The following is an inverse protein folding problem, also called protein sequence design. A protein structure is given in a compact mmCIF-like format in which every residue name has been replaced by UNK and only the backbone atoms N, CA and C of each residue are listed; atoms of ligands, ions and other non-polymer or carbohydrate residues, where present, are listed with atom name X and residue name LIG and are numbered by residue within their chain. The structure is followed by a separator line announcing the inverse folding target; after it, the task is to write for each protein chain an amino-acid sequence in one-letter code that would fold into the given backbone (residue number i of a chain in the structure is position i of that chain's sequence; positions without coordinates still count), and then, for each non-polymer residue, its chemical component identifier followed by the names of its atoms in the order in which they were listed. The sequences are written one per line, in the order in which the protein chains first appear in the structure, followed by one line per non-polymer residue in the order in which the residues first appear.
data_IF_076267642534
#
_entry.id   IF_076267642534
#
_cell.length_a   1.000
_cell.length_b   1.000
_cell.length_c   1.000
_cell.angle_alpha   90.00
_cell.angle_beta   90.00
_cell.angle_gamma   90.00
#
_symmetry.space_group_name_H-M   'P 1'
#
loop_
_entity.id
_entity.type
_entity.pdbx_description
1 polymer ?
#
# COMPACT_ATOMS: atom_id res chain seq x y z
N UNK A 1 23.56 -4.32 17.06
CA UNK A 1 23.06 -4.04 15.83
C UNK A 1 23.35 -5.17 14.87
N UNK A 2 22.24 -5.90 14.41
CA UNK A 2 22.67 -6.68 13.38
C UNK A 2 21.77 -6.38 11.97
N UNK A 3 22.12 -5.87 10.77
CA UNK A 3 21.60 -5.64 9.84
C UNK A 3 20.81 -6.68 8.87
N UNK A 4 19.66 -6.94 8.79
CA UNK A 4 18.73 -7.63 8.98
C UNK A 4 18.30 -7.49 7.26
N UNK A 5 19.51 -6.93 6.37
CA UNK A 5 19.31 -6.52 4.90
C UNK A 5 19.21 -7.80 3.69
N UNK A 6 18.89 -9.18 4.06
CA UNK A 6 18.85 -9.85 2.62
C UNK A 6 17.89 -11.17 2.77
N UNK A 7 16.77 -10.76 2.27
CA UNK A 7 15.64 -11.38 2.21
C UNK A 7 14.40 -11.41 2.54
N UNK A 8 13.97 -10.42 3.37
CA UNK A 8 12.36 -10.79 3.63
C UNK A 8 11.28 -10.18 2.50
N UNK A 9 10.93 -11.38 2.41
CA UNK A 9 9.56 -11.12 1.34
C UNK A 9 8.62 -9.99 1.83
N UNK A 10 8.07 -9.83 1.14
CA UNK A 10 6.83 -8.18 1.65
C UNK A 10 6.55 -8.00 0.24
N UNK A 11 5.51 -7.13 -0.41
CA UNK A 11 4.71 -6.50 -1.07
C UNK A 11 5.48 -4.83 -0.69
N UNK A 12 6.14 -4.29 -1.48
CA UNK A 12 6.45 -2.87 -1.91
C UNK A 12 4.99 -2.06 -2.54
N UNK A 13 4.31 -1.07 -1.28
CA UNK A 13 3.32 -0.82 -1.92
C UNK A 13 3.77 0.80 -1.82
N UNK A 14 3.71 1.30 -3.19
CA UNK A 14 3.70 2.64 -3.52
C UNK A 14 2.76 3.09 -3.88
N UNK A 15 2.41 4.13 -3.05
CA UNK A 15 1.01 5.43 -2.71
C UNK A 15 1.67 6.81 -3.39
N UNK A 16 0.80 7.18 -4.48
CA UNK A 16 0.67 8.72 -4.72
C UNK A 16 -0.26 9.18 -4.58
N UNK A 17 -0.61 10.75 -4.12
CA UNK A 17 -1.04 11.55 -4.39
C UNK A 17 -1.53 12.33 -5.83
N UNK A 18 -2.20 12.02 -6.75
CA UNK A 18 -2.12 12.67 -7.71
C UNK A 18 -3.31 14.05 -7.56
N UNK A 19 -4.34 14.07 -6.58
CA UNK A 19 -5.10 14.84 -6.71
C UNK A 19 -4.66 16.29 -5.96
N UNK A 20 -5.65 17.49 -5.96
CA UNK A 20 -5.55 18.67 -5.52
C UNK A 20 -5.19 18.94 -4.02
N UNK A 21 -5.32 17.93 -3.37
CA UNK A 21 -5.23 18.13 -1.62
C UNK A 21 -4.99 16.73 -1.07
N UNK A 22 -4.44 17.13 0.13
CA UNK A 22 -3.72 16.02 0.89
C UNK A 22 -4.01 15.09 1.28
N UNK A 23 -4.31 13.95 1.13
CA UNK A 23 -4.21 12.68 1.88
C UNK A 23 -4.04 12.54 3.39
N UNK A 24 -4.28 12.74 4.30
CA UNK A 24 -4.29 12.73 5.75
C UNK A 24 -4.42 11.45 6.36
N UNK A 25 -3.54 10.99 7.65
CA UNK A 25 -3.40 9.85 8.02
C UNK A 25 -3.74 9.11 7.64
N UNK A 26 -2.84 8.74 6.19
CA UNK A 26 -3.04 7.95 5.69
C UNK A 26 -2.07 6.37 5.85
N UNK A 27 -3.16 5.29 6.17
CA UNK A 27 -2.97 4.00 6.53
C UNK A 27 -3.12 2.72 5.47
N UNK A 28 -2.26 1.91 5.10
CA UNK A 28 -2.20 1.14 4.88
C UNK A 28 -2.75 -0.06 5.18
N UNK A 29 -3.85 -1.30 5.08
CA UNK A 29 -4.30 -2.22 5.52
C UNK A 29 -4.00 -3.17 4.82
N UNK A 30 -3.86 -4.52 5.46
CA UNK A 30 -3.68 -6.03 5.04
C UNK A 30 -4.35 -6.69 5.82
N UNK A 31 -4.80 -8.11 5.34
CA UNK A 31 -4.77 -9.01 6.61
C UNK A 31 -3.59 -9.27 7.96
N UNK A 32 -4.52 -8.65 8.75
CA UNK A 32 -3.53 -9.08 10.37
C UNK A 32 -2.62 -7.51 10.52
N UNK A 33 -2.66 -7.12 9.81
CA UNK A 33 -1.21 -5.76 9.79
C UNK A 33 -1.74 -4.15 9.33
N UNK A 34 -1.42 -3.67 9.94
CA UNK A 34 -1.57 -2.29 9.92
C UNK A 34 -0.17 -1.14 9.47
N UNK A 35 -0.09 -0.15 8.16
CA UNK A 35 0.85 0.48 8.20
C UNK A 35 0.44 1.49 8.17
N UNK A 36 0.88 3.31 8.75
CA UNK A 36 0.93 4.10 8.93
C UNK A 36 1.78 5.05 7.79
N UNK A 37 1.12 5.78 6.99
CA UNK A 37 1.89 6.60 5.99
C UNK A 37 2.11 8.03 6.30
N UNK A 38 1.05 8.29 7.49
CA UNK A 38 1.04 9.80 7.52
C UNK A 38 0.37 10.72 6.80
N UNK A 39 0.81 12.20 6.73
CA UNK A 39 0.17 12.42 5.21
C UNK A 39 0.75 12.16 4.15
N UNK A 40 0.30 12.46 3.04
CA UNK A 40 0.61 12.64 1.67
C UNK A 40 0.15 14.17 0.78
N UNK A 41 0.90 15.06 0.38
CA UNK A 41 0.71 15.89 -0.09
C UNK A 41 0.46 15.98 -1.51
N UNK A 42 -0.16 16.81 -2.56
CA UNK A 42 -0.78 16.75 -3.59
C UNK A 42 0.83 16.71 -4.47
N UNK A 43 0.65 15.42 -5.36
CA UNK A 43 2.45 15.54 -6.18
C UNK A 43 2.93 14.58 -5.37
N UNK A 44 2.60 14.09 -4.17
CA UNK A 44 4.44 13.20 -3.71
C UNK A 44 3.37 12.01 -3.33
N UNK A 45 4.37 11.52 -3.03
CA UNK A 45 4.37 9.82 -2.64
C UNK A 45 5.03 9.06 -1.41
N UNK A 46 4.23 8.37 -0.65
CA UNK A 46 4.79 7.58 0.08
C UNK A 46 4.79 6.12 -0.22
N UNK A 47 5.57 5.37 0.79
CA UNK A 47 6.21 3.76 0.42
C UNK A 47 5.96 3.15 1.89
N UNK A 48 5.37 2.30 1.90
CA UNK A 48 5.46 1.07 2.98
C UNK A 48 6.07 -0.44 2.44
N UNK A 49 6.47 -1.26 2.74
CA UNK A 49 6.90 -2.91 2.59
C UNK A 49 5.60 -3.71 4.20
N UNK A 50 4.71 -4.42 2.91
CA UNK A 50 3.17 -4.79 4.20
C UNK A 50 3.75 -6.36 3.89
N UNK A 51 3.57 -6.98 4.80
CA UNK A 51 3.41 -8.70 5.62
C UNK A 51 1.89 -8.54 5.87
N UNK A 52 1.12 -9.51 4.89
CA UNK A 52 -0.02 -10.21 5.75
C UNK A 52 0.25 -10.89 6.26
N UNK A 53 -0.44 -11.62 7.27
CA UNK A 53 -1.19 -12.55 8.19
C UNK A 53 -1.36 -13.79 7.54
N UNK A 54 -2.13 -13.76 6.39
CA UNK A 54 -3.10 -14.56 5.79
C UNK A 54 -3.42 -14.44 4.44
N UNK A 55 -4.02 -14.61 3.65
CA UNK A 55 -4.76 -14.39 2.30
C UNK A 55 -5.18 -12.95 2.44
N UNK A 56 -4.77 -12.00 1.40
CA UNK A 56 -5.15 -10.47 0.98
C UNK A 56 -5.23 -9.68 0.10
N UNK A 57 -5.79 -8.57 0.24
CA UNK A 57 -5.89 -7.71 -0.67
C UNK A 57 -5.36 -6.39 0.02
N UNK A 58 -5.02 -5.30 -0.75
CA UNK A 58 -4.43 -4.33 -0.64
C UNK A 58 -6.08 -2.86 0.08
N UNK A 59 -6.01 -2.01 1.22
CA UNK A 59 -6.66 -1.22 1.58
C UNK A 59 -6.05 -0.13 1.93
N UNK A 60 -6.69 1.05 1.64
CA UNK A 60 -6.22 2.12 1.90
C UNK A 60 -7.04 3.19 2.40
N UNK A 61 -7.08 3.35 3.65
CA UNK A 61 -7.85 4.36 4.44
C UNK A 61 -6.71 6.16 4.58
N UNK A 62 -8.17 7.13 4.74
CA UNK A 62 -7.18 8.20 5.25
C UNK A 62 -8.43 9.04 5.37
N UNK A 63 -8.18 10.53 5.98
CA UNK A 63 -8.72 11.15 5.90
C UNK A 63 -8.93 12.56 5.24
N UNK A 64 -10.38 12.40 4.49
CA UNK A 64 -10.54 13.47 3.37
C UNK A 64 -10.61 14.73 3.58
N UNK A 65 -10.60 16.00 2.78
CA UNK A 65 -10.80 16.83 3.13
C UNK A 65 -11.95 17.63 3.71
N UNK A 66 -13.09 17.18 4.12
CA UNK A 66 -14.47 16.99 4.62
C UNK A 66 -13.97 16.70 6.31
N UNK A 67 -12.86 16.24 6.58
CA UNK A 67 -12.54 15.54 7.94
C UNK A 67 -13.10 14.15 7.88
N UNK A 68 -13.47 13.64 6.68
CA UNK A 68 -14.26 12.32 6.72
C UNK A 68 -13.16 11.09 7.03
N UNK A 69 -13.44 9.89 7.20
CA UNK A 69 -12.03 9.07 7.02
C UNK A 69 -13.07 8.13 5.97
N UNK A 70 -11.77 7.69 5.00
CA UNK A 70 -12.31 7.32 3.63
C UNK A 70 -12.09 5.76 3.36
N UNK A 71 -11.99 4.46 3.36
CA UNK A 71 -11.31 3.49 3.17
C UNK A 71 -11.91 3.34 1.95
N UNK A 72 -10.85 2.73 1.40
CA UNK A 72 -10.80 2.49 -0.19
C UNK A 72 -10.20 0.78 -0.63
N UNK A 73 -10.92 -0.21 -1.03
CA UNK A 73 -10.61 -1.36 -1.49
C UNK A 73 -9.48 -1.09 -2.47
N UNK A 74 -8.86 -1.22 -2.59
CA UNK A 74 -7.54 -0.69 -3.73
C UNK A 74 -7.08 -2.15 -4.20
N UNK A 75 -7.58 -3.59 -4.06
CA UNK A 75 -7.90 -4.76 -4.68
C UNK A 75 -6.51 -5.35 -4.22
N UNK A 76 -6.23 -6.26 -5.45
CA UNK A 76 -4.86 -7.37 -5.51
C UNK A 76 -5.01 -8.24 -4.60
N UNK A 77 -4.17 -9.48 -4.82
CA UNK A 77 -4.53 -10.87 -4.32
C UNK A 77 -2.76 -11.28 -3.95
N UNK A 78 -2.41 -11.03 -2.77
CA UNK A 78 -1.09 -11.54 -2.33
C UNK A 78 -1.26 -12.56 -0.99
N UNK A 79 -0.65 -13.30 -0.68
CA UNK A 79 -0.14 -13.83 0.94
C UNK A 79 0.62 -13.78 1.39
N UNK A 80 1.18 -14.28 2.73
CA UNK A 80 2.67 -14.38 3.26
C UNK A 80 3.83 -15.36 2.47
N UNK A 81 4.19 -14.31 2.22
CA UNK A 81 5.62 -15.20 1.19
C UNK A 81 5.68 -14.57 0.13
N UNK A 82 4.55 -13.83 -0.26
CA UNK A 82 4.91 -12.98 -1.35
C UNK A 82 5.53 -11.97 -1.36
N UNK A 83 6.24 -11.27 -2.96
CA UNK A 83 7.60 -10.38 -3.18
C UNK A 83 6.54 -9.71 -4.20
N UNK A 84 6.92 -8.16 -4.45
CA UNK A 84 6.58 -7.66 -5.96
C UNK A 84 6.33 -6.16 -5.06
N UNK A 85 5.72 -5.60 -6.32
CA UNK A 85 5.30 -4.33 -5.85
C UNK A 85 3.93 -3.81 -6.19
N UNK A 86 3.32 -3.01 -5.56
CA UNK A 86 1.80 -2.32 -6.28
C UNK A 86 2.13 -0.96 -6.02
N UNK A 87 1.46 -0.34 -7.25
CA UNK A 87 1.91 1.16 -7.55
C UNK A 87 0.73 1.61 -7.68
N UNK A 88 -0.30 2.20 -6.76
CA UNK A 88 -1.53 3.13 -6.17
C UNK A 88 -1.21 4.53 -6.52
N UNK A 89 -2.18 5.07 -7.37
CA UNK A 89 -2.31 6.06 -7.58
C UNK A 89 -4.16 6.79 -6.99
N UNK A 90 -4.06 7.65 -5.85
CA UNK A 90 -5.43 8.25 -5.88
C UNK A 90 -5.26 9.78 -6.12
N UNK A 91 -6.16 9.86 -6.75
CA UNK A 91 -6.65 11.34 -7.20
C UNK A 91 -8.37 11.86 -6.76
N UNK A 92 -7.99 13.06 -6.00
CA UNK A 92 -9.46 13.27 -5.24
C UNK A 92 -10.60 12.87 -4.71
N UNK A 93 -9.54 11.66 -3.59
CA UNK A 93 -10.22 10.11 -2.80
C UNK A 93 -10.79 8.96 -3.65
N UNK A 94 -10.10 9.14 -5.14
CA UNK A 94 -10.78 7.85 -6.21
C UNK A 94 -9.23 6.94 -6.58
N UNK A 95 -9.38 6.03 -6.59
CA UNK A 95 -8.16 5.38 -7.42
C UNK A 95 -8.27 5.61 -8.43
N UNK A 96 -7.42 6.53 -9.08
CA UNK A 96 -7.16 6.40 -10.82
C UNK A 96 -5.77 5.65 -11.14
N UNK A 97 -5.63 4.56 -10.19
CA UNK A 97 -4.44 3.48 -11.09
C UNK A 97 -4.04 2.96 -10.25
N UNK A 98 -3.98 1.46 -10.38
CA UNK A 98 -3.55 0.56 -10.25
C UNK A 98 -2.38 -0.87 -10.43
N UNK A 99 -1.05 -0.68 -10.53
CA UNK A 99 -0.51 -1.65 -11.44
C UNK A 99 -0.03 -2.55 -10.28
N UNK A 100 0.15 -3.95 -10.95
CA UNK A 100 0.61 -5.06 -9.82
C UNK A 100 1.64 -5.69 -10.17
N UNK A 101 3.17 -6.26 -9.85
CA UNK A 101 4.11 -7.10 -9.85
C UNK A 101 4.10 -7.89 -8.89
N UNK A 102 3.34 -8.98 -8.50
CA UNK A 102 3.61 -9.85 -7.57
C UNK A 102 3.75 -10.76 -8.28
N UNK A 103 5.11 -11.37 -7.35
CA UNK A 103 4.81 -13.21 -7.61
C UNK A 103 5.18 -14.21 -6.68
N UNK A 104 4.82 -15.30 -6.38
CA UNK A 104 4.93 -16.72 -5.55
C UNK A 104 6.53 -16.15 -5.55
N UNK A 105 7.18 -16.68 -4.12
CA UNK A 105 8.66 -16.67 -3.89
C UNK A 105 9.18 -18.28 -4.64
N UNK A 106 8.09 -19.15 -4.98
CA UNK A 106 8.52 -20.29 -5.37
C UNK A 106 8.08 -20.31 -7.00
N UNK A 107 8.67 -19.58 -7.60
CA UNK A 107 9.30 -19.69 -9.28
C UNK A 107 10.50 -19.78 -9.68
N UNK A 108 11.28 -20.69 -8.88
CA UNK A 108 13.18 -20.66 -9.95
C UNK A 108 12.60 -21.72 -10.81
N UNK A 109 12.86 -21.49 -12.39
CA UNK A 109 13.11 -22.48 -12.91
C UNK A 109 14.00 -23.52 -12.91
#
# INVERSE_FOLDING_TARGET
MLVWFLFRSGIQVTLQNTGSHSLRSVVIHVTGASYSLGDIPPGSTAQAIVHPTGESHLEIEFTNLDGQIQRLDAGGYFEPGYRGTIDISIKDGVIEKNEQQIRLRSWLP
#
